data_IF_299862090950
#
_entry.id   IF_299862090950
#
_cell.length_a   1.000
_cell.length_b   1.000
_cell.length_c   1.000
_cell.angle_alpha   90.00
_cell.angle_beta   90.00
_cell.angle_gamma   90.00
#
_symmetry.space_group_name_H-M   'P 1'
#
loop_
_entity.id
_entity.type
_entity.pdbx_description
1 polymer ?
#
# COMPACT_ATOMS: atom_id res chain seq x y z
N UNK A 1 -13.10 23.14 7.72
CA UNK A 1 -11.74 23.25 8.06
C UNK A 1 -10.80 22.58 6.73
N UNK A 2 -10.18 23.56 5.88
CA UNK A 2 -9.00 23.30 5.17
C UNK A 2 -7.72 22.70 5.48
N UNK A 3 -7.54 21.41 5.39
CA UNK A 3 -6.34 20.50 5.50
C UNK A 3 -5.44 20.26 4.87
N UNK A 4 -4.51 21.01 4.80
CA UNK A 4 -3.07 19.96 3.25
C UNK A 4 -2.53 18.69 3.76
N UNK A 5 -2.97 17.68 3.27
CA UNK A 5 -1.74 16.22 3.56
C UNK A 5 -0.63 16.47 2.50
N UNK A 6 0.57 16.15 3.56
CA UNK A 6 1.64 15.80 2.53
C UNK A 6 2.11 14.80 2.73
N UNK A 7 2.44 14.34 1.81
CA UNK A 7 3.19 12.13 2.00
C UNK A 7 4.61 12.41 0.85
N UNK A 8 5.39 11.93 1.79
CA UNK A 8 6.48 11.72 1.22
C UNK A 8 7.42 10.59 1.74
N UNK A 9 6.58 9.15 2.17
CA UNK A 9 7.44 8.39 2.86
C UNK A 9 8.13 7.49 1.85
N UNK A 10 7.98 7.28 0.46
CA UNK A 10 8.97 6.10 -0.27
C UNK A 10 9.19 7.07 -1.80
N UNK A 11 8.78 6.97 -3.03
CA UNK A 11 9.12 7.14 -3.97
C UNK A 11 8.11 8.29 -5.01
N UNK A 12 6.72 8.76 -4.00
CA UNK A 12 5.75 9.70 -4.68
C UNK A 12 5.55 10.84 -3.79
N UNK A 13 5.49 11.83 -4.08
CA UNK A 13 5.32 13.20 -3.78
C UNK A 13 4.07 13.42 -3.80
N UNK A 14 2.96 13.67 -2.72
CA UNK A 14 1.70 13.85 -2.98
C UNK A 14 1.39 14.85 -1.73
N UNK A 15 0.58 15.55 -2.38
CA UNK A 15 0.06 16.99 -1.28
C UNK A 15 -1.85 16.75 -2.10
N UNK A 16 -2.71 16.87 -1.32
CA UNK A 16 -3.86 16.63 -0.95
C UNK A 16 -4.68 17.93 -0.20
N UNK A 17 -5.34 18.49 -0.58
CA UNK A 17 -6.21 19.63 0.28
C UNK A 17 -7.60 19.00 0.52
N UNK A 18 -7.76 19.22 1.53
CA UNK A 18 -9.27 18.64 1.86
C UNK A 18 -10.01 19.91 3.07
N UNK A 19 -11.21 19.97 2.56
CA UNK A 19 -12.21 20.71 3.33
C UNK A 19 -13.52 19.67 3.62
N UNK A 20 -12.95 19.43 5.34
CA UNK A 20 -14.55 18.71 5.84
C UNK A 20 -14.69 17.45 5.80
N UNK A 21 -13.20 16.69 4.98
CA UNK A 21 -13.71 15.53 4.80
C UNK A 21 -13.74 15.15 3.46
N UNK A 22 -13.56 16.35 2.69
CA UNK A 22 -14.37 16.59 1.29
C UNK A 22 -12.79 16.35 0.52
N UNK A 23 -12.21 15.52 -0.62
CA UNK A 23 -11.09 16.18 -1.54
C UNK A 23 -11.22 17.22 -2.38
N UNK A 24 -10.64 18.27 -2.41
CA UNK A 24 -10.71 19.22 -2.75
C UNK A 24 -9.79 18.67 -3.85
N UNK A 25 -8.51 18.48 -3.78
CA UNK A 25 -7.33 18.29 -5.28
C UNK A 25 -6.53 17.24 -4.27
N UNK A 26 -5.92 16.36 -5.00
CA UNK A 26 -5.08 15.30 -4.59
C UNK A 26 -3.85 15.01 -6.12
N UNK A 27 -2.93 15.66 -5.47
CA UNK A 27 -1.39 15.61 -6.79
C UNK A 27 -0.20 15.39 -6.28
N UNK A 28 0.00 14.24 -7.47
CA UNK A 28 0.88 13.03 -7.04
C UNK A 28 2.35 13.57 -8.47
N UNK A 29 3.35 13.05 -7.90
CA UNK A 29 4.48 13.33 -8.35
C UNK A 29 5.12 11.77 -8.40
N UNK A 30 5.47 11.04 -9.36
CA UNK A 30 5.74 9.78 -9.20
C UNK A 30 7.44 9.49 -9.72
N UNK A 31 8.19 9.02 -9.15
CA UNK A 31 9.74 8.78 -9.47
C UNK A 31 9.97 7.64 -9.70
N UNK A 32 8.90 6.57 -9.85
CA UNK A 32 8.93 5.01 -10.19
C UNK A 32 10.10 4.79 -11.39
N UNK A 33 9.52 6.09 -12.43
CA UNK A 33 10.76 5.82 -13.37
C UNK A 33 11.83 5.97 -13.61
N UNK A 34 12.51 6.66 -12.36
CA UNK A 34 13.85 6.78 -12.10
C UNK A 34 14.10 5.49 -11.63
N UNK A 35 13.82 5.07 -11.04
CA UNK A 35 14.13 3.99 -9.90
C UNK A 35 13.93 2.52 -10.85
N UNK A 36 13.03 2.53 -12.14
CA UNK A 36 12.85 1.17 -12.93
C UNK A 36 14.14 0.73 -13.78
N UNK A 37 15.24 1.51 -13.89
CA UNK A 37 16.23 0.93 -14.02
C UNK A 37 17.19 0.04 -12.87
N UNK A 38 17.19 0.26 -11.72
CA UNK A 38 17.84 -0.31 -10.84
C UNK A 38 17.01 -1.24 -10.25
N UNK A 39 15.46 -1.43 -10.66
CA UNK A 39 14.68 -3.03 -10.15
C UNK A 39 14.33 -2.61 -8.80
N UNK A 40 14.26 -1.33 -8.24
CA UNK A 40 13.72 -0.92 -7.00
C UNK A 40 13.93 0.30 -6.12
N UNK A 41 13.52 0.90 -5.69
CA UNK A 41 13.69 1.86 -4.88
C UNK A 41 15.02 2.32 -4.70
N UNK A 42 15.38 3.81 -4.97
CA UNK A 42 17.18 3.70 -4.21
C UNK A 42 16.67 5.06 -3.74
N UNK A 43 17.10 5.18 -2.37
CA UNK A 43 16.93 6.05 -1.63
C UNK A 43 17.13 7.33 -1.62
N UNK A 44 18.55 7.48 -2.03
CA UNK A 44 19.34 9.09 -2.70
C UNK A 44 18.59 9.73 -3.98
N UNK A 45 17.74 9.07 -4.38
CA UNK A 45 17.20 9.66 -5.99
C UNK A 45 15.92 9.76 -5.22
N UNK A 46 15.30 8.90 -4.60
CA UNK A 46 13.79 9.68 -3.86
C UNK A 46 13.96 10.69 -3.24
N UNK A 47 14.87 10.65 -2.05
CA UNK A 47 14.74 12.24 -1.17
C UNK A 47 15.31 13.37 -1.87
N UNK A 48 16.09 13.64 -3.18
CA UNK A 48 15.88 14.27 -4.25
C UNK A 48 14.73 14.49 -5.06
N UNK A 49 14.50 13.76 -5.34
CA UNK A 49 13.60 14.18 -6.73
C UNK A 49 12.34 14.36 -5.42
N UNK A 50 11.87 14.37 -3.97
CA UNK A 50 11.01 14.86 -2.83
C UNK A 50 11.52 16.38 -2.66
N UNK A 51 13.28 16.85 -2.72
CA UNK A 51 13.25 18.23 -2.79
C UNK A 51 12.94 18.97 -3.99
N UNK A 52 13.11 18.38 -4.98
CA UNK A 52 12.43 19.18 -6.27
C UNK A 52 11.20 19.42 -7.07
N UNK A 53 10.34 18.20 -5.95
CA UNK A 53 9.33 18.67 -6.70
C UNK A 53 8.06 18.63 -5.41
N UNK A 54 8.48 18.27 -4.39
CA UNK A 54 7.34 18.89 -3.31
C UNK A 54 6.53 20.63 -3.51
N UNK A 55 7.79 21.50 -3.71
CA UNK A 55 7.09 22.76 -3.50
C UNK A 55 6.41 23.16 -5.19
N UNK A 56 6.68 22.56 -6.20
CA UNK A 56 5.89 22.43 -7.48
C UNK A 56 4.32 21.92 -7.46
N UNK A 57 4.32 20.34 -6.60
CA UNK A 57 2.83 19.65 -6.11
C UNK A 57 2.30 20.66 -5.28
N UNK A 58 2.78 20.83 -4.12
CA UNK A 58 2.38 22.08 -3.43
C UNK A 58 1.17 22.91 -3.89
N UNK A 59 2.06 24.00 -4.79
CA UNK A 59 1.47 25.21 -5.45
C UNK A 59 0.36 24.92 -6.58
N UNK A 60 0.64 23.19 -6.90
CA UNK A 60 -0.50 22.87 -8.12
C UNK A 60 -2.00 21.95 -6.81
N UNK A 61 -1.78 22.35 -6.15
CA UNK A 61 -2.72 21.28 -5.19
C UNK A 61 -3.55 22.48 -4.99
N UNK A 62 -2.70 23.68 -4.01
CA UNK A 62 -3.52 24.54 -3.78
C UNK A 62 -4.37 25.31 -4.89
N UNK A 63 -3.60 25.38 -6.31
CA UNK A 63 -4.51 26.32 -7.08
C UNK A 63 -5.28 25.25 -7.68
N UNK A 64 -5.42 24.20 -8.29
CA UNK A 64 -6.33 23.21 -8.36
C UNK A 64 -7.61 22.93 -7.38
N UNK A 65 -7.37 22.90 -6.16
CA UNK A 65 -8.39 23.51 -5.08
C UNK A 65 -9.00 24.19 -4.74
N UNK A 66 -8.50 25.83 -5.72
CA UNK A 66 -8.56 26.83 -5.61
C UNK A 66 -8.87 27.78 -4.15
N UNK A 67 -7.62 27.21 -3.61
CA UNK A 67 -7.48 27.56 -1.93
C UNK A 67 -6.26 28.91 -2.37
N UNK A 68 -5.88 29.43 -1.23
CA UNK A 68 -4.82 30.08 -0.88
C UNK A 68 -4.21 29.81 0.74
N UNK A 69 -2.97 29.67 0.65
CA UNK A 69 -2.44 29.51 2.01
C UNK A 69 -3.17 30.06 3.15
N UNK A 70 -3.36 31.14 3.28
CA UNK A 70 -4.54 31.69 4.34
C UNK A 70 -6.11 31.11 5.06
N UNK A 71 -6.46 30.34 3.85
CA UNK A 71 -7.68 29.42 4.41
C UNK A 71 -7.12 28.09 4.67
N UNK A 72 -5.95 27.90 4.83
CA UNK A 72 -5.91 26.28 5.88
C UNK A 72 -5.94 26.42 7.11
N UNK A 73 -5.98 25.87 7.68
CA UNK A 73 -6.19 25.72 9.03
C UNK A 73 -5.57 24.85 9.50
N UNK A 74 -5.23 23.84 9.02
CA UNK A 74 -4.30 22.39 9.43
C UNK A 74 -2.85 22.13 8.71
N UNK A 75 -1.82 21.88 8.97
CA UNK A 75 -0.55 21.02 8.31
C UNK A 75 -1.20 19.52 8.43
N UNK A 76 -0.87 18.40 7.89
CA UNK A 76 -0.69 17.17 7.95
C UNK A 76 0.59 16.38 7.01
N UNK A 77 1.49 15.78 7.66
CA UNK A 77 2.51 14.91 7.00
C UNK A 77 2.59 13.83 7.29
N UNK A 78 2.96 13.29 6.64
CA UNK A 78 3.95 11.79 7.14
C UNK A 78 5.17 11.35 7.68
N UNK A 79 4.82 11.28 8.93
CA UNK A 79 5.82 10.99 9.85
C UNK A 79 6.74 9.21 9.57
N UNK A 80 5.89 8.71 9.52
CA UNK A 80 6.49 7.24 9.60
C UNK A 80 5.24 6.35 8.73
N UNK A 81 5.61 5.29 8.76
CA UNK A 81 7.61 4.53 8.21
C UNK A 81 7.85 5.01 6.97
N UNK A 82 8.54 4.63 6.97
CA UNK A 82 9.36 5.46 5.62
C UNK A 82 10.84 5.77 5.33
N UNK A 83 11.55 6.02 4.12
CA UNK A 83 12.63 6.36 4.03
C UNK A 83 13.20 7.49 4.83
N UNK A 84 14.07 7.50 5.71
CA UNK A 84 14.51 8.62 6.47
C UNK A 84 14.54 9.95 5.69
N UNK A 85 15.15 9.71 4.73
CA UNK A 85 15.73 10.93 3.56
C UNK A 85 14.35 11.37 3.38
N UNK A 86 13.59 10.86 2.62
CA UNK A 86 12.24 10.87 2.01
C UNK A 86 11.56 11.89 2.95
N UNK A 87 11.08 11.19 4.26
CA UNK A 87 10.42 11.42 5.26
C UNK A 87 11.12 13.11 5.77
N UNK A 88 12.21 13.24 6.07
CA UNK A 88 12.83 14.26 6.55
C UNK A 88 12.59 15.66 5.35
N UNK A 89 12.64 15.51 4.11
CA UNK A 89 12.07 16.31 3.03
C UNK A 89 10.60 17.00 3.38
N UNK A 90 9.62 15.98 3.59
CA UNK A 90 8.12 16.47 3.73
C UNK A 90 8.23 16.94 4.91
N UNK A 91 8.91 16.52 6.14
CA UNK A 91 8.92 16.81 7.83
C UNK A 91 8.93 18.43 7.98
N UNK A 92 10.24 18.81 7.40
CA UNK A 92 10.94 20.15 7.03
C UNK A 92 9.91 20.77 5.94
N UNK A 93 9.56 20.53 5.27
CA UNK A 93 8.74 21.23 4.25
C UNK A 93 7.13 22.09 5.00
N UNK A 94 6.43 20.78 5.86
CA UNK A 94 5.53 21.07 6.38
C UNK A 94 6.06 22.11 7.44
N UNK A 95 6.84 21.60 8.25
CA UNK A 95 7.14 22.66 9.51
C UNK A 95 7.18 24.17 8.76
N UNK A 96 7.52 24.65 7.86
CA UNK A 96 8.09 25.51 7.41
C UNK A 96 6.78 26.67 6.79
N UNK A 97 6.08 25.58 5.89
CA UNK A 97 4.73 26.09 5.77
C UNK A 97 3.94 26.21 6.97
N UNK A 98 3.96 25.18 7.64
CA UNK A 98 3.02 25.63 9.02
C UNK A 98 3.41 26.59 10.34
N UNK A 99 5.22 26.85 9.74
CA UNK A 99 5.40 28.03 10.94
C UNK A 99 5.14 29.68 9.66
N UNK A 100 4.92 29.60 8.48
CA UNK A 100 4.63 30.75 7.89
C UNK A 100 3.48 30.95 7.87
N UNK A 101 2.24 29.96 7.81
CA UNK A 101 1.01 30.13 7.79
C UNK A 101 0.19 30.51 9.38
N UNK A 102 1.04 30.27 10.16
CA UNK A 102 0.44 30.25 12.04
C UNK A 102 0.02 28.99 12.16
N UNK A 103 0.17 27.61 11.51
CA UNK A 103 -1.15 26.83 11.52
C UNK A 103 -0.69 25.55 12.47
N UNK A 104 -1.30 25.05 13.02
CA UNK A 104 -1.06 23.99 13.48
C UNK A 104 -0.36 22.46 12.21
N UNK A 105 0.23 21.69 13.22
CA UNK A 105 1.17 20.43 12.48
C UNK A 105 0.99 19.48 12.82
N UNK A 106 0.38 18.47 12.14
CA UNK A 106 0.39 16.86 12.47
C UNK A 106 0.97 16.25 11.86
N UNK A 107 1.44 14.85 12.65
CA UNK A 107 2.23 14.11 12.22
C UNK A 107 1.51 13.02 12.42
N UNK A 108 1.46 12.47 11.15
CA UNK A 108 0.37 10.95 10.20
C UNK A 108 1.40 10.09 9.90
N UNK A 109 0.71 8.91 10.77
CA UNK A 109 1.33 7.63 10.35
C UNK A 109 0.70 7.03 9.51
N UNK A 110 1.82 6.64 8.26
CA UNK A 110 1.46 6.41 6.74
C UNK A 110 0.37 4.77 6.55
N UNK A 111 0.89 3.79 7.55
CA UNK A 111 -0.19 2.76 7.16
C UNK A 111 -1.41 3.29 7.90
N UNK A 112 -1.50 3.47 8.97
CA UNK A 112 -3.14 4.11 9.52
C UNK A 112 -3.75 5.12 8.22
N UNK A 113 -2.87 5.82 7.56
CA UNK A 113 -3.64 6.59 6.94
C UNK A 113 -4.43 5.90 5.48
N UNK A 114 -3.12 4.61 4.99
CA UNK A 114 -3.87 3.36 4.32
C UNK A 114 -4.66 3.19 4.53
N UNK A 115 -4.95 2.66 5.92
CA UNK A 115 -6.02 1.64 6.25
C UNK A 115 -7.74 2.82 6.40
N UNK A 116 -7.02 4.21 6.82
CA UNK A 116 -8.44 5.28 7.13
C UNK A 116 -8.95 5.84 5.20
N UNK A 117 -7.79 5.62 4.29
CA UNK A 117 -7.90 6.14 3.15
C UNK A 117 -9.67 5.39 2.73
N UNK A 118 -10.01 4.33 3.13
CA UNK A 118 -11.15 3.49 2.43
C UNK A 118 -12.91 4.48 2.50
N UNK A 119 -12.69 5.29 3.84
CA UNK A 119 -13.49 6.40 4.21
C UNK A 119 -13.30 7.68 3.66
N UNK A 120 -12.55 7.86 3.03
CA UNK A 120 -12.56 9.32 1.99
C UNK A 120 -13.42 9.12 1.36
N UNK A 121 -14.23 10.36 1.07
CA UNK A 121 -15.69 10.13 -0.02
C UNK A 121 -16.14 9.08 -0.09
N UNK A 122 -17.02 8.25 0.71
CA UNK A 122 -17.36 7.22 0.84
C UNK A 122 -19.05 7.69 0.55
N UNK A 123 -19.89 7.64 -0.91
CA UNK A 123 -21.04 7.90 -0.57
C UNK A 123 -22.14 7.30 0.16
N UNK A 124 -21.61 6.68 0.75
CA UNK A 124 -22.59 5.15 1.50
C UNK A 124 -22.42 5.65 3.11
N UNK A 125 -22.70 7.07 3.24
CA UNK A 125 -22.79 7.68 4.80
C UNK A 125 -22.01 6.67 6.13
N UNK A 126 -20.98 6.18 5.57
CA UNK A 126 -19.83 5.58 6.77
C UNK A 126 -19.03 6.28 7.20
N UNK A 127 -19.60 7.15 8.35
CA UNK A 127 -18.80 7.65 8.86
C UNK A 127 -17.83 6.85 9.77
N UNK A 128 -16.50 7.29 9.71
CA UNK A 128 -15.68 6.40 10.30
C UNK A 128 -15.51 6.45 11.47
N UNK A 129 -16.72 7.19 12.36
CA UNK A 129 -16.62 7.18 14.22
C UNK A 129 -17.47 5.76 14.37
N UNK A 130 -18.76 5.96 13.47
CA UNK A 130 -19.35 4.95 13.48
C UNK A 130 -18.74 3.30 13.36
N UNK A 131 -17.87 2.71 12.49
CA UNK A 131 -17.25 1.80 12.14
C UNK A 131 -16.77 1.23 13.33
N UNK A 132 -16.37 1.87 14.24
CA UNK A 132 -14.90 0.77 15.16
C UNK A 132 -15.83 0.56 16.11
N UNK A 133 -14.96 -0.55 16.47
CA UNK A 133 -13.70 -1.16 16.15
C UNK A 133 -13.68 -2.16 14.86
N UNK A 134 -12.46 -2.31 14.21
CA UNK A 134 -12.62 -2.77 13.00
C UNK A 134 -11.15 -3.72 12.60
N UNK A 135 -11.17 -4.54 11.65
CA UNK A 135 -9.73 -4.91 11.04
C UNK A 135 -9.23 -4.32 9.94
N UNK A 136 -8.27 -3.54 10.27
CA UNK A 136 -7.63 -2.85 9.49
C UNK A 136 -6.50 -3.66 8.84
N UNK A 137 -6.34 -3.83 7.49
CA UNK A 137 -5.51 -4.43 6.33
C UNK A 137 -4.24 -3.36 5.40
N UNK A 138 -3.31 -3.27 5.45
CA UNK A 138 -2.73 -2.89 4.64
C UNK A 138 -1.21 -3.80 3.76
N UNK A 139 -1.72 -4.12 2.15
CA UNK A 139 -1.15 -4.88 1.20
C UNK A 139 -0.57 -3.75 0.24
N UNK A 140 0.53 -3.34 0.75
CA UNK A 140 1.15 -2.94 -0.84
C UNK A 140 2.78 -3.23 -0.72
N UNK A 141 3.44 -2.71 -1.73
CA UNK A 141 4.88 -2.86 -1.95
C UNK A 141 5.48 -3.05 -0.68
N UNK A 142 5.61 -2.57 0.12
CA UNK A 142 6.45 -2.42 1.71
C UNK A 142 5.82 -2.86 2.78
N UNK A 143 4.43 -3.58 3.03
CA UNK A 143 4.14 -3.58 3.69
C UNK A 143 2.74 -4.62 3.87
N UNK A 144 2.75 -5.86 4.60
CA UNK A 144 1.76 -6.41 5.03
C UNK A 144 1.03 -6.36 6.29
N UNK A 145 0.15 -5.85 6.73
CA UNK A 145 0.44 -5.93 8.31
C UNK A 145 -1.56 -6.07 8.04
N UNK A 146 -1.68 -6.34 9.36
CA UNK A 146 -3.65 -6.47 10.20
C UNK A 146 -2.98 -6.06 11.41
N UNK A 147 -4.36 -5.16 11.66
CA UNK A 147 -4.17 -4.03 12.60
C UNK A 147 -5.78 -4.38 13.53
N UNK A 148 -5.74 -4.06 14.47
CA UNK A 148 -7.27 -4.53 15.37
C UNK A 148 -7.47 -2.59 15.46
N UNK A 149 -8.32 -1.84 14.90
CA UNK A 149 -8.33 -0.63 14.88
C UNK A 149 -9.04 -0.25 15.84
N UNK A 150 -9.36 0.54 16.85
CA UNK A 150 -10.62 0.43 18.34
C UNK A 150 -10.75 2.24 17.90
N UNK A 151 -9.87 3.36 17.82
CA UNK A 151 -10.06 4.21 17.66
C UNK A 151 -9.29 5.13 16.32
N UNK A 152 -9.37 6.17 15.66
CA UNK A 152 -8.58 7.08 15.03
C UNK A 152 -6.96 6.93 15.40
N UNK A 153 -7.01 7.23 17.13
CA UNK A 153 -5.46 6.93 17.44
C UNK A 153 -5.14 5.99 18.25
N UNK A 154 -6.05 4.53 18.20
CA UNK A 154 -5.46 3.64 18.83
C UNK A 154 -5.39 2.26 17.84
N UNK A 155 -4.28 1.76 16.89
CA UNK A 155 -4.18 1.18 16.48
C UNK A 155 -2.96 0.00 16.88
N UNK A 156 -4.09 -1.73 17.48
CA UNK A 156 -2.67 -2.58 17.37
C UNK A 156 -2.63 -3.73 16.52
N UNK A 157 -1.17 -3.81 16.19
CA UNK A 157 -0.71 -4.52 15.12
C UNK A 157 -0.94 -5.56 16.04
N UNK A 158 -1.26 -6.74 15.20
CA UNK A 158 -2.10 -8.36 15.56
C UNK A 158 -1.57 -8.90 14.18
N UNK A 159 -1.03 -8.77 13.09
CA UNK A 159 -0.59 -9.82 12.28
C UNK A 159 0.52 -8.41 11.60
N UNK A 160 1.77 -9.54 11.09
CA UNK A 160 2.69 -8.87 9.84
C UNK A 160 3.88 -9.51 9.46
N UNK A 161 4.12 -9.52 8.30
CA UNK A 161 4.98 -10.36 7.54
C UNK A 161 5.75 -10.59 8.18
N UNK A 162 7.23 -11.61 8.56
CA UNK A 162 8.18 -11.55 9.18
C UNK A 162 9.18 -11.82 8.30
N UNK A 163 9.19 -11.29 6.70
CA UNK A 163 9.96 -11.31 5.61
C UNK A 163 9.29 -10.77 4.28
N UNK A 164 9.62 -10.68 3.55
CA UNK A 164 9.28 -10.10 2.32
C UNK A 164 7.60 -9.23 2.55
N UNK A 165 7.57 -8.43 2.06
CA UNK A 165 6.17 -7.62 2.08
C UNK A 165 5.59 -8.87 0.70
N UNK A 166 3.99 -8.48 0.53
CA UNK A 166 3.77 -9.56 -0.71
C UNK A 166 3.53 -8.73 -1.86
N UNK A 167 3.76 -7.31 -1.89
CA UNK A 167 4.01 -6.53 -3.26
C UNK A 167 5.63 -6.58 -3.84
N UNK A 168 6.87 -6.41 -2.37
CA UNK A 168 8.27 -7.25 -2.62
C UNK A 168 8.08 -8.60 -3.24
N UNK A 169 7.54 -9.39 -2.84
CA UNK A 169 7.22 -10.70 -3.84
C UNK A 169 6.73 -10.41 -5.14
N UNK A 170 5.61 -9.77 -5.94
CA UNK A 170 5.52 -9.96 -6.80
C UNK A 170 6.46 -8.92 -7.83
N UNK A 171 7.32 -8.07 -7.31
CA UNK A 171 8.14 -7.56 -7.66
C UNK A 171 9.50 -8.57 -7.67
N UNK A 172 9.89 -9.48 -7.09
CA UNK A 172 10.90 -10.30 -6.90
C UNK A 172 10.52 -11.06 -8.05
N UNK A 173 9.06 -11.90 -8.17
CA UNK A 173 8.42 -12.71 -9.01
C UNK A 173 8.65 -12.10 -10.25
N UNK A 174 8.23 -11.39 -10.63
CA UNK A 174 8.69 -10.46 -11.73
C UNK A 174 9.88 -10.33 -12.45
N UNK A 175 10.59 -10.06 -11.50
CA UNK A 175 12.17 -9.79 -11.74
C UNK A 175 13.00 -10.94 -12.46
N UNK A 176 12.01 -12.56 -11.68
CA UNK A 176 12.87 -13.86 -11.64
C UNK A 176 12.31 -13.96 -13.16
N UNK A 177 10.94 -14.19 -13.51
CA UNK A 177 10.50 -14.11 -15.14
C UNK A 177 10.75 -13.34 -16.05
N UNK A 178 11.88 -11.82 -15.75
CA UNK A 178 12.35 -10.99 -16.56
C UNK A 178 10.96 -10.33 -17.21
N UNK A 179 9.83 -9.67 -16.55
CA UNK A 179 8.58 -9.50 -16.28
C UNK A 179 8.76 -7.57 -16.39
N UNK A 180 9.64 -6.76 -15.85
CA UNK A 180 10.01 -5.90 -15.39
C UNK A 180 9.16 -5.26 -14.43
N UNK A 181 9.24 -4.27 -13.97
CA UNK A 181 8.97 -3.24 -12.81
C UNK A 181 7.78 -2.20 -13.39
N UNK A 182 6.89 -1.57 -12.10
CA UNK A 182 6.26 -2.88 -11.11
C UNK A 182 5.81 -4.41 -11.11
N UNK A 183 6.25 -5.21 -10.60
CA UNK A 183 5.55 -6.22 -11.09
C UNK A 183 4.73 -6.87 -10.64
N UNK A 184 3.71 -6.15 -9.46
CA UNK A 184 2.01 -6.32 -8.93
C UNK A 184 1.49 -6.52 -10.00
N UNK A 185 1.73 -5.34 -11.13
CA UNK A 185 0.53 -5.26 -12.38
C UNK A 185 1.04 -6.23 -13.80
N UNK A 186 2.07 -6.33 -13.55
CA UNK A 186 2.34 -7.10 -14.91
C UNK A 186 2.51 -9.04 -14.20
N UNK A 187 2.30 -9.37 -13.38
CA UNK A 187 2.20 -10.63 -12.73
C UNK A 187 0.57 -10.56 -12.98
N UNK A 188 -0.38 -9.98 -12.49
CA UNK A 188 -1.47 -9.89 -12.45
C UNK A 188 -2.27 -10.18 -13.72
N UNK A 189 -1.24 -9.23 -14.77
CA UNK A 189 -1.72 -9.34 -16.57
C UNK A 189 -1.36 -10.45 -16.72
N UNK A 190 -0.36 -11.38 -16.61
CA UNK A 190 0.31 -12.78 -17.01
C UNK A 190 -0.98 -13.81 -16.37
N UNK A 191 -1.02 -14.03 -15.04
CA UNK A 191 -2.14 -14.78 -14.73
C UNK A 191 -3.22 -14.81 -15.18
N UNK A 192 -4.08 -13.55 -15.42
CA UNK A 192 -5.31 -13.31 -16.44
C UNK A 192 -5.04 -14.53 -17.89
N UNK A 193 -4.24 -14.67 -18.65
CA UNK A 193 -3.51 -15.05 -19.45
C UNK A 193 -3.65 -16.79 -19.63
N UNK A 194 -3.64 -17.60 -18.20
CA UNK A 194 -3.41 -18.83 -17.99
C UNK A 194 -4.78 -19.38 -17.82
N UNK A 195 -5.12 -20.27 -18.85
CA UNK A 195 -6.57 -21.23 -19.04
C UNK A 195 -6.29 -22.34 -18.92
N UNK A 196 -5.09 -23.19 -18.03
CA UNK A 196 -5.07 -24.38 -17.90
C UNK A 196 -5.11 -25.02 -16.68
N UNK A 197 -6.18 -26.07 -16.34
CA UNK A 197 -6.79 -26.47 -15.77
C UNK A 197 -6.01 -26.72 -14.42
N UNK A 198 -4.32 -26.67 -14.53
CA UNK A 198 -3.39 -27.66 -13.26
C UNK A 198 -2.69 -26.25 -12.81
N UNK A 199 -2.58 -25.57 -11.60
CA UNK A 199 -2.15 -24.68 -10.61
C UNK A 199 -0.93 -25.47 -10.62
N UNK A 200 0.38 -24.92 -10.21
CA UNK A 200 1.49 -25.43 -9.72
C UNK A 200 1.26 -25.51 -7.95
N UNK A 201 1.54 -26.03 -7.21
CA UNK A 201 1.42 -26.12 -6.02
C UNK A 201 2.38 -25.35 -5.46
N UNK A 202 2.84 -24.07 -5.12
CA UNK A 202 3.30 -22.94 -4.49
C UNK A 202 2.79 -23.47 -2.87
N UNK A 203 3.98 -23.01 -1.87
CA UNK A 203 3.73 -23.01 -0.66
C UNK A 203 3.00 -22.26 0.17
N UNK A 204 2.11 -22.14 0.41
CA UNK A 204 1.09 -21.18 1.45
C UNK A 204 1.49 -21.23 3.05
N UNK A 205 3.30 -20.61 3.20
CA UNK A 205 3.52 -20.64 4.84
C UNK A 205 2.74 -20.19 5.87
N UNK A 206 3.05 -20.49 6.85
CA UNK A 206 2.36 -20.19 8.16
C UNK A 206 0.95 -20.23 8.29
N UNK A 207 0.61 -21.00 7.67
CA UNK A 207 -1.14 -21.56 7.99
C UNK A 207 -1.31 -22.73 8.55
N UNK A 208 -0.74 -23.20 9.60
CA UNK A 208 -0.73 -24.41 10.11
C UNK A 208 -1.45 -24.18 11.54
N UNK A 209 -0.27 -23.05 12.27
CA UNK A 209 -1.03 -22.39 13.14
C UNK A 209 -2.43 -21.61 13.18
N UNK A 210 -3.48 -22.23 14.13
CA UNK A 210 -4.30 -21.53 13.49
C UNK A 210 -4.67 -20.15 14.36
N UNK A 211 -3.88 -19.57 15.07
CA UNK A 211 -3.53 -18.68 15.76
C UNK A 211 -2.49 -17.79 15.67
N UNK A 212 -1.76 -18.02 14.51
CA UNK A 212 -0.67 -16.88 13.97
C UNK A 212 -1.67 -16.37 13.21
N UNK A 213 -1.58 -14.73 12.58
CA UNK A 213 -1.87 -13.72 11.82
C UNK A 213 -0.17 -13.45 10.95
N UNK A 214 0.72 -14.21 11.40
CA UNK A 214 1.83 -13.22 10.48
C UNK A 214 1.91 -13.55 9.10
N UNK A 215 2.63 -13.32 8.38
CA UNK A 215 3.13 -13.41 6.81
C UNK A 215 5.07 -13.97 6.80
N UNK A 216 4.44 -14.65 5.65
CA UNK A 216 5.68 -15.25 4.69
C UNK A 216 5.77 -15.31 3.58
N UNK A 217 6.45 -14.66 2.73
CA UNK A 217 6.62 -14.79 1.18
C UNK A 217 7.38 -14.30 0.79
N UNK A 218 8.78 -14.82 1.65
CA UNK A 218 10.69 -15.36 0.99
C UNK A 218 10.18 -16.25 0.49
N UNK A 219 9.34 -17.57 1.06
CA UNK A 219 10.16 -18.76 0.61
C UNK A 219 9.04 -19.14 -0.95
N UNK A 220 8.26 -18.43 -1.10
CA UNK A 220 7.36 -18.86 -2.08
C UNK A 220 8.44 -18.38 -3.68
N UNK A 221 9.06 -16.93 -3.24
CA UNK A 221 9.88 -16.39 -4.59
C UNK A 221 10.89 -17.46 -4.79
N UNK A 222 11.70 -18.66 -3.57
CA UNK A 222 12.78 -19.23 -4.00
C UNK A 222 12.11 -20.25 -4.61
N UNK A 223 10.49 -20.78 -4.18
CA UNK A 223 10.35 -22.40 -5.18
C UNK A 223 9.75 -21.84 -6.88
N UNK A 224 9.81 -20.27 -6.56
CA UNK A 224 9.37 -19.76 -7.87
C UNK A 224 10.63 -19.63 -8.57
N UNK A 225 11.68 -19.21 -8.18
CA UNK A 225 12.69 -19.28 -8.84
C UNK A 225 13.46 -20.49 -9.52
N UNK A 226 13.33 -21.53 -8.80
CA UNK A 226 13.82 -23.55 -8.65
C UNK A 226 12.81 -23.48 -9.92
N UNK A 227 10.92 -23.37 -9.90
CA UNK A 227 9.98 -23.63 -10.88
C UNK A 227 10.94 -23.36 -11.91
N UNK A 228 10.98 -21.83 -12.61
CA UNK A 228 11.53 -21.60 -13.34
C UNK A 228 12.52 -21.76 -14.54
N UNK A 229 13.70 -22.12 -13.27
CA UNK A 229 15.21 -22.66 -13.51
C UNK A 229 14.55 -23.82 -14.33
N UNK A 230 13.98 -25.07 -13.97
CA UNK A 230 13.75 -26.00 -14.10
C UNK A 230 12.68 -26.47 -15.46
N UNK A 231 12.05 -25.19 -15.49
CA UNK A 231 10.95 -25.23 -16.58
C UNK A 231 11.35 -25.45 -17.93
N UNK A 232 11.08 -25.36 -19.05
CA UNK A 232 10.61 -25.59 -20.31
C UNK A 232 10.99 -23.97 -20.98
N UNK A 233 10.58 -22.76 -19.77
CA UNK A 233 11.42 -21.27 -20.33
C UNK A 233 10.10 -20.59 -21.70
N UNK A 234 8.99 -20.87 -21.48
CA UNK A 234 8.17 -20.81 -22.62
C UNK A 234 7.48 -19.52 -22.00
N UNK A 235 6.81 -18.49 -22.60
CA UNK A 235 5.30 -17.27 -22.40
C UNK A 235 4.40 -18.26 -21.28
N UNK A 236 3.97 -19.25 -22.15
CA UNK A 236 3.13 -20.13 -21.21
C UNK A 236 3.44 -20.34 -20.17
N UNK A 237 4.46 -20.90 -19.65
CA UNK A 237 5.22 -21.39 -18.54
C UNK A 237 5.04 -19.98 -17.56
N UNK A 238 5.36 -18.76 -18.01
CA UNK A 238 5.34 -17.97 -17.22
C UNK A 238 4.18 -17.39 -17.01
N UNK A 239 2.87 -17.77 -17.82
CA UNK A 239 1.97 -17.35 -17.35
C UNK A 239 1.63 -18.19 -16.22
N UNK A 240 1.96 -19.46 -16.36
CA UNK A 240 1.39 -20.39 -15.04
C UNK A 240 2.24 -20.11 -13.70
N UNK A 241 2.88 -19.64 -13.94
CA UNK A 241 4.12 -19.44 -12.53
C UNK A 241 3.15 -18.03 -12.10
N UNK A 242 3.06 -17.56 -12.65
CA UNK A 242 2.16 -16.21 -12.60
C UNK A 242 0.79 -15.94 -11.80
N UNK A 243 0.19 -16.89 -12.42
CA UNK A 243 -1.39 -17.62 -11.85
C UNK A 243 -0.90 -18.58 -10.58
N UNK A 244 -0.48 -19.23 -10.75
CA UNK A 244 -0.02 -20.44 -9.34
C UNK A 244 0.53 -19.32 -8.14
N UNK A 245 1.52 -18.45 -8.30
CA UNK A 245 2.18 -17.44 -7.61
C UNK A 245 1.06 -16.50 -7.21
N UNK A 246 0.44 -16.16 -7.95
CA UNK A 246 -0.75 -14.97 -7.17
C UNK A 246 -1.75 -15.83 -6.47
N UNK A 247 -2.41 -16.86 -6.94
CA UNK A 247 -3.82 -17.49 -6.45
C UNK A 247 -2.71 -17.99 -4.86
N UNK A 248 -1.37 -18.45 -4.45
CA UNK A 248 -0.81 -18.42 -3.34
C UNK A 248 -0.62 -17.69 -2.13
N UNK A 249 -0.31 -16.72 -3.05
CA UNK A 249 0.07 -15.41 -2.18
C UNK A 249 -1.69 -14.67 -1.64
N UNK A 250 -2.51 -14.66 -2.45
CA UNK A 250 -3.60 -14.27 -2.75
C UNK A 250 -4.67 -14.53 -1.41
N UNK A 251 -4.36 -15.94 -1.25
CA UNK A 251 -5.19 -17.25 -0.36
C UNK A 251 -4.80 -17.46 1.34
N UNK A 252 -3.05 -16.80 1.26
CA UNK A 252 -2.16 -16.64 2.71
C UNK A 252 -2.96 -15.64 2.82
N UNK A 253 -3.35 -14.36 1.80
CA UNK A 253 -3.80 -12.92 2.69
C UNK A 253 -5.01 -13.32 2.88
N UNK A 254 -6.02 -13.89 2.37
CA UNK A 254 -7.06 -14.06 2.49
C UNK A 254 -7.44 -14.64 4.19
N UNK A 255 -6.84 -16.11 3.88
CA UNK A 255 -6.87 -16.80 5.15
C UNK A 255 -6.62 -15.87 6.32
N UNK A 256 -5.48 -15.35 6.70
CA UNK A 256 -5.08 -14.58 7.59
C UNK A 256 -6.07 -13.23 8.12
N UNK A 257 -6.34 -12.44 6.80
CA UNK A 257 -7.54 -11.53 7.18
C UNK A 257 -8.76 -11.65 7.70
N UNK A 258 -9.20 -13.39 7.13
CA UNK A 258 -10.46 -13.62 7.71
C UNK A 258 -10.41 -14.44 9.08
N UNK A 259 -9.16 -14.78 9.65
CA UNK A 259 -9.34 -15.66 10.74
C UNK A 259 -9.23 -14.33 11.63
N UNK A 260 -8.56 -12.96 11.52
CA UNK A 260 -8.30 -12.07 12.03
C UNK A 260 -9.68 -11.52 12.96
N UNK A 261 -10.49 -11.25 11.15
CA UNK A 261 -12.21 -10.66 12.02
C UNK A 261 -12.70 -11.88 12.99
N UNK A 262 -12.55 -13.80 12.46
CA UNK A 262 -13.24 -14.71 13.80
C UNK A 262 -12.71 -14.32 14.58
N UNK A 263 -11.10 -13.66 14.84
CA UNK A 263 -10.84 -14.17 16.52
C UNK A 263 -11.16 -12.89 17.25
N UNK A 264 -11.60 -11.27 16.30
CA UNK A 264 -12.14 -10.01 17.02
C UNK A 264 -13.46 -10.04 16.87
N UNK A 265 -13.99 -10.89 16.25
CA UNK A 265 -15.52 -10.81 15.89
C UNK A 265 -16.06 -9.50 15.17
N UNK A 266 -14.82 -8.57 14.18
CA UNK A 266 -14.92 -7.82 13.54
C UNK A 266 -16.75 -8.01 12.35
N UNK A 267 -17.42 -6.77 12.28
CA UNK A 267 -18.20 -6.96 11.49
C UNK A 267 -17.52 -5.68 9.76
N UNK A 268 -16.41 -5.51 10.11
CA UNK A 268 -15.92 -4.06 9.42
C UNK A 268 -14.64 -4.57 8.97
N UNK A 269 -14.44 -4.68 7.54
CA UNK A 269 -13.21 -4.95 7.17
C UNK A 269 -12.39 -3.45 6.46
N UNK A 270 -11.72 -2.40 7.22
CA UNK A 270 -10.94 -1.62 5.50
C UNK A 270 -9.44 -2.31 5.42
N UNK A 271 -9.34 -2.50 4.19
CA UNK A 271 -8.25 -2.72 3.07
C UNK A 271 -7.46 -1.14 2.70
N UNK A 272 -6.32 -1.11 2.84
CA UNK A 272 -5.59 -0.12 2.41
C UNK A 272 -4.02 -0.98 1.42
N UNK A 273 -3.84 0.02 0.51
CA UNK A 273 -2.30 -0.30 -0.19
C UNK A 273 -2.56 -0.71 -1.56
N UNK A 274 -1.30 -0.98 -2.15
CA UNK A 274 -1.71 -0.57 -3.74
C UNK A 274 -1.67 -1.70 -4.11
N UNK A 275 -1.70 -3.58 -3.74
CA UNK A 275 -1.59 -4.29 -3.70
C UNK A 275 -3.24 -4.85 -3.57
N UNK A 276 -3.75 -3.83 -3.04
CA UNK A 276 -5.10 -4.18 -2.75
C UNK A 276 -6.57 -3.90 -4.21
N UNK A 277 -5.12 -3.50 -5.46
CA UNK A 277 -5.71 -3.38 -6.53
C UNK A 277 -5.79 -4.20 -7.26
N UNK A 278 -5.18 -5.37 -7.03
CA UNK A 278 -5.41 -6.79 -7.49
C UNK A 278 -6.83 -6.97 -7.42
N UNK A 279 -7.19 -7.69 -8.92
CA UNK A 279 -8.56 -8.08 -8.35
C UNK A 279 -8.85 -9.32 -8.10
N UNK A 280 -8.25 -10.27 -8.18
CA UNK A 280 -8.00 -11.76 -7.51
C UNK A 280 -8.20 -11.45 -5.76
N UNK A 281 -7.53 -10.50 -5.38
CA UNK A 281 -7.43 -10.31 -3.70
C UNK A 281 -8.82 -9.58 -3.76
N UNK A 282 -9.34 -8.58 -4.38
CA UNK A 282 -10.88 -8.01 -4.36
C UNK A 282 -11.70 -9.20 -4.24
N UNK A 283 -11.79 -9.57 -5.42
CA UNK A 283 -12.95 -10.44 -5.46
C UNK A 283 -12.90 -11.59 -4.65
N UNK A 284 -11.76 -12.06 -3.68
CA UNK A 284 -11.64 -12.95 -2.36
C UNK A 284 -12.24 -12.56 -1.26
N UNK A 285 -11.77 -11.21 -1.02
CA UNK A 285 -11.90 -10.62 0.22
C UNK A 285 -13.65 -10.08 0.02
N UNK A 286 -14.55 -10.06 -0.98
CA UNK A 286 -15.66 -9.27 -1.36
C UNK A 286 -16.69 -11.00 -1.32
N UNK A 287 -16.46 -11.96 -1.63
CA UNK A 287 -16.76 -13.39 -1.97
C UNK A 287 -17.33 -13.90 -0.63
N UNK A 288 -16.39 -12.98 0.22
CA UNK A 288 -16.92 -14.02 1.44
C UNK A 288 -17.05 -13.51 2.67
N UNK A 289 -17.65 -12.06 2.43
CA UNK A 289 -18.13 -10.85 3.45
C UNK A 289 -19.72 -11.49 3.54
#
# INVERSE_FOLDING_TARGET
MVTIGIETSCDETAVAVVEDGKVLSSEVSSSVHLHSRYGGVVPEIASRYHVEYIFPVFKKALKNAGKGIKEVNLIAVTREPGLPGSLLVGTAFAKAVSFAAGVPLIGVNHLYAHVLSCFIDSKKNCEIAGVFPFIGAVVSGGHTNIYWCESLDRFSLIGRTRDDAVGEAFDKVAKILELGYPGGPVVEKRASRFFGKKAIPFPRALLADKTDLDFSFSGIKTRVMYYWRDSSKTEGEKNKICFSFQEAAVDVIEKKIFRAIKMKKASVLAVGGGVVNNKSLRQKLVNRS
#
